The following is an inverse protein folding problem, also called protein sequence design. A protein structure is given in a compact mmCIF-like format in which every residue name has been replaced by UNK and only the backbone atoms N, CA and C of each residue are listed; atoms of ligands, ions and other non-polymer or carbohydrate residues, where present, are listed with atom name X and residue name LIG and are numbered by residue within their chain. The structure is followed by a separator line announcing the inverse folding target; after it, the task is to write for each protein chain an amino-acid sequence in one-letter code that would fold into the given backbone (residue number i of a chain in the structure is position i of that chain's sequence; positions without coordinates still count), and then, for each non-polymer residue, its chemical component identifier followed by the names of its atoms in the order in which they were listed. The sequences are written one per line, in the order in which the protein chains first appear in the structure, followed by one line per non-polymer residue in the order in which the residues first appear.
data_IF_392052673079
#
_entry.id   IF_392052673079
#
_cell.length_a   1.000
_cell.length_b   1.000
_cell.length_c   1.000
_cell.angle_alpha   90.00
_cell.angle_beta   90.00
_cell.angle_gamma   90.00
#
_symmetry.space_group_name_H-M   'P 1'
#
loop_
_entity.id
_entity.type
_entity.pdbx_description
1 polymer ?
#
# COMPACT_ATOMS: atom_id res chain seq x y z
N UNK A 1 4.04 -9.63 -0.42
CA UNK A 1 5.77 -9.81 -1.37
C UNK A 1 5.27 -8.58 -2.12
N UNK A 2 4.53 -8.09 -2.35
CA UNK A 2 3.88 -6.49 -3.41
C UNK A 2 5.08 -5.11 -2.86
N UNK A 3 5.59 -5.08 -1.17
CA UNK A 3 6.36 -4.11 -1.10
C UNK A 3 7.65 -4.45 -1.27
N UNK A 4 8.06 -5.74 -1.13
CA UNK A 4 9.68 -6.36 -1.55
C UNK A 4 9.55 -6.52 -3.23
N UNK A 5 8.72 -6.55 -3.61
CA UNK A 5 8.95 -6.60 -5.18
C UNK A 5 8.96 -5.05 -6.14
N UNK A 6 8.65 -4.47 -4.97
CA UNK A 6 8.70 -3.11 -5.66
C UNK A 6 10.20 -2.10 -5.04
N UNK A 7 10.54 -2.73 -4.09
CA UNK A 7 12.30 -2.39 -3.44
C UNK A 7 12.64 -2.91 -4.61
N UNK A 8 12.50 -4.39 -4.92
CA UNK A 8 13.47 -5.16 -6.06
C UNK A 8 14.01 -4.29 -7.17
N UNK A 9 12.58 -3.20 -7.29
CA UNK A 9 12.71 -2.32 -8.72
C UNK A 9 11.59 -2.38 -9.45
N UNK A 10 10.46 -2.90 -9.23
CA UNK A 10 8.82 -2.89 -9.92
C UNK A 10 8.37 -1.71 -9.65
N UNK A 11 8.52 -1.12 -10.82
CA UNK A 11 7.49 0.09 -10.95
C UNK A 11 6.11 0.01 -10.92
N UNK A 12 5.43 -1.14 -11.30
CA UNK A 12 4.04 -1.36 -11.02
C UNK A 12 3.85 -2.77 -9.90
N UNK A 13 2.63 -2.30 -9.74
CA UNK A 13 1.91 -3.46 -8.66
C UNK A 13 0.46 -4.25 -8.80
N UNK A 14 0.71 -5.28 -9.02
CA UNK A 14 -1.00 -6.09 -9.57
C UNK A 14 -1.57 -6.27 -8.47
N UNK A 15 -2.76 -5.95 -7.31
CA UNK A 15 -3.29 -6.41 -6.39
C UNK A 15 -3.70 -7.42 -6.36
N UNK A 16 -3.64 -7.92 -5.30
CA UNK A 16 -4.42 -9.54 -4.92
C UNK A 16 -5.16 -9.43 -4.30
N UNK A 17 -6.54 -9.75 -4.51
CA UNK A 17 -7.85 -10.28 -3.52
C UNK A 17 -7.79 -11.31 -2.59
N UNK A 18 -8.37 -11.61 -1.36
CA UNK A 18 -8.36 -12.63 -0.36
C UNK A 18 -9.20 -13.79 -0.83
N UNK A 19 -9.62 -13.59 -1.69
CA UNK A 19 -10.30 -14.53 -2.51
C UNK A 19 -9.50 -15.18 -3.91
N UNK A 20 -7.96 -15.11 -4.11
CA UNK A 20 -7.37 -15.24 -4.58
C UNK A 20 -6.60 -16.77 -4.99
N UNK A 21 -6.70 -17.19 -5.46
CA UNK A 21 -6.77 -18.81 -5.67
C UNK A 21 -8.35 -19.41 -5.01
N UNK A 22 -8.86 -19.49 -4.68
CA UNK A 22 -10.69 -19.84 -4.18
C UNK A 22 -11.60 -19.42 -4.50
N UNK A 23 -11.68 -18.14 -5.38
CA UNK A 23 -12.63 -17.90 -6.27
C UNK A 23 -12.53 -16.41 -7.16
N UNK A 24 -13.88 -16.02 -7.57
CA UNK A 24 -14.26 -14.65 -8.47
C UNK A 24 -14.67 -13.83 -6.56
N UNK A 25 -13.34 -12.63 -6.86
CA UNK A 25 -13.98 -11.69 -5.50
C UNK A 25 -15.25 -10.31 -5.55
N UNK A 26 -15.95 -10.60 -4.56
CA UNK A 26 -16.52 -9.44 -4.30
C UNK A 26 -16.04 -8.03 -4.15
N UNK A 27 -17.12 -7.32 -3.98
CA UNK A 27 -17.20 -5.66 -4.13
C UNK A 27 -15.63 -5.28 -2.95
N UNK A 28 -16.05 -5.41 -1.81
CA UNK A 28 -15.45 -5.57 -0.62
C UNK A 28 -13.76 -5.85 -0.65
N UNK A 29 -13.92 -7.51 -1.36
CA UNK A 29 -12.60 -7.61 -1.55
C UNK A 29 -11.91 -7.61 -2.35
N UNK A 30 -12.13 -6.59 -3.70
CA UNK A 30 -11.43 -5.84 -4.48
C UNK A 30 -11.55 -4.50 -3.74
N UNK A 31 -11.86 -3.87 -3.00
CA UNK A 31 -11.79 -2.97 -2.16
C UNK A 31 -10.49 -2.87 -1.45
N UNK A 32 -10.62 -3.94 -0.52
CA UNK A 32 -9.57 -4.50 0.42
C UNK A 32 -8.15 -4.88 -0.45
N UNK A 33 -8.30 -5.39 -1.40
CA UNK A 33 -6.98 -5.52 -2.33
C UNK A 33 -6.06 -4.20 -3.18
N UNK A 34 -6.93 -3.19 -3.61
CA UNK A 34 -6.44 -2.03 -3.90
C UNK A 34 -6.41 -1.23 -2.89
N UNK A 35 -6.86 -1.10 -1.80
CA UNK A 35 -6.42 -0.60 -0.25
C UNK A 35 -5.23 -1.28 0.34
N UNK A 36 -4.36 -2.24 0.19
CA UNK A 36 -3.51 -3.22 0.56
C UNK A 36 -2.42 -2.98 -0.41
N UNK A 37 -2.49 -2.86 -1.41
CA UNK A 37 -1.84 -2.31 -2.67
C UNK A 37 -1.14 -1.17 -2.54
N UNK A 38 -1.81 -0.53 -2.62
CA UNK A 38 -1.76 1.45 -2.24
C UNK A 38 -0.71 1.53 -0.85
N UNK A 39 -1.03 1.14 -0.02
CA UNK A 39 0.14 0.75 0.95
C UNK A 39 0.82 0.30 1.06
N UNK A 40 1.40 -0.92 0.23
CA UNK A 40 2.65 -1.47 -0.22
C UNK A 40 3.31 -0.26 -1.10
N UNK A 41 2.37 0.27 -2.10
CA UNK A 41 3.34 1.10 -2.91
C UNK A 41 3.88 2.60 -2.19
N UNK A 42 3.24 2.85 -1.44
CA UNK A 42 3.46 4.09 -0.34
C UNK A 42 4.60 3.94 0.40
N UNK A 43 4.41 2.58 1.17
CA UNK A 43 5.79 1.85 1.85
C UNK A 43 7.11 2.04 1.36
N UNK A 44 7.40 1.47 0.01
CA UNK A 44 8.11 1.50 -1.05
C UNK A 44 8.45 3.49 -1.24
N UNK A 45 7.60 4.08 -1.56
CA UNK A 45 8.06 5.25 -1.75
C UNK A 45 8.37 5.63 -0.58
N UNK A 46 8.17 5.58 0.37
CA UNK A 46 9.37 6.27 1.67
C UNK A 46 10.53 5.72 1.55
N UNK A 47 10.79 4.30 1.36
CA UNK A 47 12.01 3.73 1.25
C UNK A 47 12.68 4.56 0.20
N UNK A 48 12.63 4.86 -0.85
CA UNK A 48 12.83 5.56 -2.41
C UNK A 48 13.19 7.00 -1.93
N UNK A 49 12.15 7.05 -1.71
CA UNK A 49 12.07 8.76 -1.32
C UNK A 49 12.38 9.99 -0.36
N UNK A 50 12.45 9.10 1.13
CA UNK A 50 11.76 9.63 2.45
C UNK A 50 11.27 10.53 2.14
N UNK A 51 11.49 11.57 3.10
CA UNK A 51 10.69 13.02 3.22
C UNK A 51 9.91 13.51 2.40
N UNK A 52 10.02 13.24 1.04
CA UNK A 52 9.32 13.72 -0.16
C UNK A 52 7.80 12.80 -0.38
N UNK A 53 8.07 11.59 0.71
CA UNK A 53 7.10 10.31 0.42
C UNK A 53 6.41 10.62 1.77
N UNK A 54 7.38 10.84 2.99
CA UNK A 54 6.52 10.54 4.33
C UNK A 54 5.65 11.48 4.62
N UNK A 55 5.21 12.83 4.22
CA UNK A 55 4.29 14.31 4.25
C UNK A 55 3.43 13.67 4.93
N UNK A 56 2.77 12.72 4.54
CA UNK A 56 0.94 12.16 4.93
C UNK A 56 1.69 11.27 5.95
N UNK A 57 2.50 10.39 6.37
CA UNK A 57 2.37 10.06 7.95
C UNK A 57 2.72 10.98 8.38
N UNK A 58 3.29 12.28 8.69
CA UNK A 58 4.11 13.17 9.66
C UNK A 58 2.50 13.53 10.06
N UNK A 59 1.31 13.81 8.67
CA UNK A 59 0.24 14.30 8.89
C UNK A 59 -0.74 13.51 9.92
N UNK A 60 -0.69 12.48 9.58
CA UNK A 60 -0.91 11.64 10.10
C UNK A 60 -0.91 11.65 11.71
N UNK A 61 0.23 11.56 11.85
CA UNK A 61 0.79 11.34 13.37
C UNK A 61 0.54 12.70 14.18
N UNK A 62 0.42 13.65 13.32
CA UNK A 62 0.07 14.76 14.24
C UNK A 62 -1.30 15.06 14.65
N UNK A 63 -2.06 14.55 13.82
CA UNK A 63 -3.51 14.13 14.21
C UNK A 63 -3.57 13.33 14.64
N UNK A 64 -2.89 12.17 15.33
CA UNK A 64 -3.19 10.87 16.06
C UNK A 64 -2.54 11.63 17.71
N UNK A 65 -1.61 12.41 17.67
CA UNK A 65 -1.36 13.20 18.74
C UNK A 65 -1.95 14.06 19.54
N UNK A 66 -3.03 14.56 18.69
CA UNK A 66 -4.09 15.84 18.98
C UNK A 66 -5.50 15.24 19.55
N UNK A 67 -5.57 13.99 19.60
CA UNK A 67 -6.73 13.47 20.06
C UNK A 67 -6.83 13.18 21.29
#
# INVERSE_FOLDING_TARGET
MSSVAGLAGADYLCYVTPSEHLGLPNIDEVKRGVISSKIAAHAVNIARYGKRASWWDEKMDKARKDL
#
